data_IF_270649267021
#
_entry.id   IF_270649267021
#
_cell.length_a   1.000
_cell.length_b   1.000
_cell.length_c   1.000
_cell.angle_alpha   90.00
_cell.angle_beta   90.00
_cell.angle_gamma   90.00
#
_symmetry.space_group_name_H-M   'P 1'
#
loop_
_entity.id
_entity.type
_entity.pdbx_description
1 polymer ?
#
# COMPACT_ATOMS: atom_id res chain seq x y z
N UNK A 1 -1.68 9.67 0.00
CA UNK A 1 -1.15 8.35 -1.22
C UNK A 1 -0.23 6.96 -0.44
N UNK A 2 -0.01 7.01 0.69
CA UNK A 2 0.28 5.78 1.40
C UNK A 2 -0.10 4.89 1.59
N UNK A 3 -1.50 4.79 1.15
CA UNK A 3 -2.53 3.82 1.62
C UNK A 3 -2.11 2.54 0.59
N UNK A 4 -2.44 3.48 -0.71
CA UNK A 4 -2.63 2.64 -2.01
C UNK A 4 -0.95 2.09 -2.62
N UNK A 5 -0.02 2.53 -1.91
CA UNK A 5 0.94 2.30 -2.29
C UNK A 5 1.74 0.94 -1.18
N UNK A 6 0.92 1.11 -0.04
CA UNK A 6 1.07 0.01 0.95
C UNK A 6 0.45 -1.24 0.79
N UNK A 7 -1.25 -1.07 0.18
CA UNK A 7 -1.42 -2.34 -0.31
C UNK A 7 -1.00 -2.66 -1.43
N UNK A 8 -0.33 -2.16 -2.35
CA UNK A 8 0.40 -2.81 -3.42
C UNK A 8 1.85 -3.61 -2.86
N UNK A 9 2.45 -2.71 -2.06
CA UNK A 9 3.29 -3.63 -1.31
C UNK A 9 3.22 -5.04 -0.81
N UNK A 10 1.85 -5.33 -0.45
CA UNK A 10 1.93 -6.48 0.51
C UNK A 10 1.14 -7.34 -0.65
N UNK A 11 0.14 -6.72 -1.49
CA UNK A 11 -0.07 -7.68 -2.68
C UNK A 11 1.49 -7.84 -3.29
N UNK A 12 2.54 -7.82 -3.58
CA UNK A 12 3.38 -8.55 -3.83
C UNK A 12 4.49 -9.65 -2.95
N UNK A 13 4.23 -9.20 -1.81
CA UNK A 13 4.69 -10.05 -0.96
C UNK A 13 3.95 -10.09 0.39
N UNK A 14 3.27 -11.27 1.25
CA UNK A 14 2.70 -10.88 2.21
C UNK A 14 3.52 -11.08 3.46
N UNK A 15 4.56 -11.27 2.94
CA UNK A 15 5.75 -11.14 4.32
C UNK A 15 6.40 -9.83 4.40
N UNK A 16 6.09 -9.04 3.16
CA UNK A 16 6.65 -7.44 3.59
C UNK A 16 5.83 -7.30 4.52
N UNK A 17 6.80 -6.23 5.49
CA UNK A 17 6.37 -5.16 6.54
C UNK A 17 7.20 -4.12 6.08
N UNK A 18 6.00 -3.23 5.54
CA UNK A 18 6.89 -1.70 5.51
C UNK A 18 6.78 -0.97 6.71
N UNK A 19 7.69 -0.71 6.86
CA UNK A 19 7.98 0.65 7.70
C UNK A 19 7.37 2.24 7.61
N UNK A 20 6.29 2.35 7.62
CA UNK A 20 5.65 3.74 7.37
C UNK A 20 6.38 4.58 8.27
N UNK A 21 7.04 5.76 7.93
CA UNK A 21 7.11 7.30 8.66
C UNK A 21 6.03 7.99 8.77
N UNK A 22 5.08 8.14 9.84
CA UNK A 22 4.57 9.43 9.63
C UNK A 22 4.74 10.40 11.17
N UNK A 23 4.34 11.80 10.90
CA UNK A 23 4.73 12.95 12.40
C UNK A 23 3.07 12.86 12.11
N UNK A 24 1.84 12.49 11.93
CA UNK A 24 1.00 13.15 12.00
C UNK A 24 -0.08 11.69 11.83
N UNK A 25 -1.19 11.45 12.63
CA UNK A 25 -1.69 10.49 13.40
C UNK A 25 -3.01 10.24 12.36
N UNK A 26 -3.37 10.67 11.67
CA UNK A 26 -4.46 10.62 10.45
C UNK A 26 -3.68 9.64 9.37
N UNK A 27 -2.80 9.77 9.41
CA UNK A 27 -1.86 8.91 7.99
C UNK A 27 -1.43 7.78 8.84
N UNK A 28 -1.39 7.57 10.38
CA UNK A 28 -1.34 5.97 10.99
C UNK A 28 -2.21 5.95 10.68
N UNK A 29 -3.37 6.17 11.11
CA UNK A 29 -4.88 5.97 10.33
C UNK A 29 -5.00 5.24 8.94
N UNK A 30 -4.68 6.01 8.39
CA UNK A 30 -4.66 5.58 6.65
C UNK A 30 -3.46 4.48 6.67
N UNK A 31 -2.19 4.70 6.69
CA UNK A 31 -0.98 3.34 6.70
C UNK A 31 -1.75 1.92 7.30
N UNK A 32 -2.55 2.06 8.23
CA UNK A 32 -3.04 1.21 9.19
C UNK A 32 -4.32 0.64 8.66
N UNK A 33 -5.26 1.05 7.83
CA UNK A 33 -5.91 0.94 6.77
C UNK A 33 -6.10 0.21 5.57
N UNK A 34 -4.74 0.58 5.15
CA UNK A 34 -3.98 0.14 3.61
C UNK A 34 -3.97 -1.72 3.89
N UNK A 35 -3.82 -2.30 4.99
CA UNK A 35 -3.72 -3.50 4.73
C UNK A 35 -4.68 -4.18 4.58
N UNK A 36 -5.76 -3.41 4.74
CA UNK A 36 -7.43 -4.08 4.40
C UNK A 36 -7.88 -3.73 3.31
N UNK A 37 -7.00 -3.06 2.26
CA UNK A 37 -7.18 -2.72 0.53
C UNK A 37 -7.08 -3.80 -0.09
N UNK A 38 -7.96 -4.19 -0.98
CA UNK A 38 -7.61 -5.08 -2.00
C UNK A 38 -7.93 -4.71 -3.37
N UNK A 39 -6.75 -4.48 -3.92
CA UNK A 39 -6.66 -4.34 -5.17
C UNK A 39 -7.51 -5.51 -6.32
N UNK A 40 -7.34 -5.03 -7.17
CA UNK A 40 -7.92 -6.12 -8.32
C UNK A 40 -6.30 -6.11 -9.36
N UNK A 41 -6.72 -7.29 -10.37
CA UNK A 41 -5.37 -7.48 -11.33
C UNK A 41 -5.32 -6.08 -11.78
N UNK A 42 -6.00 -5.85 -12.17
CA UNK A 42 -5.63 -4.65 -13.30
C UNK A 42 -5.42 -3.37 -13.15
N UNK A 43 -5.74 -3.04 -11.29
CA UNK A 43 -5.11 -2.13 -10.58
C UNK A 43 -3.82 -2.59 -10.14
N UNK A 44 -3.22 -3.83 -9.76
CA UNK A 44 -1.97 -4.41 -9.72
C UNK A 44 -1.10 -3.77 -10.90
N UNK A 45 -1.77 -4.16 -12.40
CA UNK A 45 -0.64 -4.16 -13.37
C UNK A 45 -0.65 -2.51 -13.51
N UNK A 46 -1.64 -1.65 -13.66
CA UNK A 46 -1.34 -0.11 -13.63
C UNK A 46 -0.71 -0.26 -12.50
N UNK A 47 -0.47 -0.10 -11.39
CA UNK A 47 0.48 0.37 -10.26
C UNK A 47 2.03 -0.28 -10.37
N UNK A 48 2.09 -1.57 -11.56
CA UNK A 48 3.43 -1.80 -11.22
C UNK A 48 4.12 -1.43 -12.53
N UNK A 49 3.55 -1.34 -13.71
CA UNK A 49 3.78 -0.30 -14.84
C UNK A 49 4.36 0.82 -14.59
N UNK A 50 3.40 1.79 -13.68
CA UNK A 50 3.84 3.27 -13.36
C UNK A 50 4.66 3.44 -12.37
N UNK A 51 5.13 1.80 -11.80
CA UNK A 51 6.39 2.10 -10.56
C UNK A 51 7.61 1.91 -11.52
N UNK A 52 7.74 1.40 -12.86
CA UNK A 52 9.04 0.99 -13.83
C UNK A 52 9.61 2.24 -14.29
#
# INVERSE_FOLDING_TARGET
MGQVAIAWLLHLSPAMLPIPGTSRRTHLEENLAAADVQLTTEQIDELSAAAS
#
